data_IF_040140964207
#
_entry.id   IF_040140964207
#
_cell.length_a   1.000
_cell.length_b   1.000
_cell.length_c   1.000
_cell.angle_alpha   90.00
_cell.angle_beta   90.00
_cell.angle_gamma   90.00
#
_symmetry.space_group_name_H-M   'P 1'
#
loop_
_entity.id
_entity.type
_entity.pdbx_description
1 polymer ?
#
# COMPACT_ATOMS: atom_id res chain seq x y z
N UNK A 1 -10.56 -13.49 -22.95
CA UNK A 1 -9.11 -14.61 -22.75
C UNK A 1 -8.84 -14.45 -21.79
N UNK A 2 -8.29 -15.44 -20.88
CA UNK A 2 -7.67 -15.35 -19.34
C UNK A 2 -6.68 -14.80 -19.66
N UNK A 3 -5.86 -14.13 -19.18
CA UNK A 3 -4.05 -14.09 -18.69
C UNK A 3 -3.36 -15.99 -18.85
N UNK A 4 -3.41 -17.00 -18.73
CA UNK A 4 -3.04 -18.10 -18.35
C UNK A 4 -3.51 -18.22 -19.74
N UNK A 5 -4.56 -18.60 -20.27
CA UNK A 5 -4.18 -18.95 -21.87
C UNK A 5 -3.09 -18.04 -22.64
N UNK A 6 -3.50 -16.80 -22.75
CA UNK A 6 -2.38 -15.89 -23.02
C UNK A 6 -0.76 -16.43 -22.76
N UNK A 7 -0.62 -16.69 -22.02
CA UNK A 7 1.00 -17.17 -21.19
C UNK A 7 0.72 -18.46 -21.63
N UNK A 8 -0.20 -19.25 -21.81
CA UNK A 8 0.43 -20.72 -22.34
C UNK A 8 0.30 -20.57 -23.57
N UNK A 9 -0.17 -19.91 -24.51
CA UNK A 9 0.52 -19.63 -26.20
C UNK A 9 1.76 -18.95 -26.28
N UNK A 10 1.93 -18.34 -25.41
CA UNK A 10 3.50 -17.86 -25.48
C UNK A 10 4.21 -18.76 -25.28
N UNK A 11 3.61 -19.88 -24.38
CA UNK A 11 4.86 -21.27 -23.69
C UNK A 11 4.76 -21.86 -24.57
N UNK A 12 4.43 -22.09 -25.60
CA UNK A 12 4.26 -23.42 -27.05
C UNK A 12 5.12 -21.85 -27.77
N UNK A 13 5.18 -21.45 -28.40
CA UNK A 13 6.70 -20.48 -29.19
C UNK A 13 8.32 -20.54 -28.45
N UNK A 14 7.92 -20.52 -27.10
CA UNK A 14 9.33 -20.37 -26.34
C UNK A 14 9.65 -21.60 -25.54
N UNK A 15 9.44 -22.69 -26.49
CA UNK A 15 10.38 -24.41 -26.28
C UNK A 15 11.28 -24.30 -27.04
N UNK A 16 12.40 -24.75 -25.88
CA UNK A 16 13.80 -24.91 -26.67
C UNK A 16 13.99 -25.55 -27.67
N UNK A 17 14.48 -25.32 -28.99
CA UNK A 17 14.98 -26.23 -30.30
C UNK A 17 15.93 -25.76 -30.40
N UNK A 18 17.24 -26.71 -30.95
CA UNK A 18 18.07 -26.56 -31.39
C UNK A 18 18.57 -25.66 -32.49
N UNK A 19 19.12 -24.96 -32.47
CA UNK A 19 19.71 -23.53 -33.13
C UNK A 19 18.74 -22.62 -33.26
N UNK A 20 17.71 -22.36 -31.93
CA UNK A 20 16.56 -21.18 -31.64
C UNK A 20 17.12 -20.53 -30.57
N UNK A 21 18.00 -19.22 -30.67
CA UNK A 21 18.79 -18.92 -29.80
C UNK A 21 17.67 -17.25 -29.00
N UNK A 22 16.79 -16.92 -30.14
CA UNK A 22 15.07 -16.13 -29.39
C UNK A 22 13.78 -16.32 -30.07
N UNK A 23 12.90 -15.59 -29.70
CA UNK A 23 11.62 -16.08 -30.24
C UNK A 23 10.70 -14.58 -30.07
N UNK A 24 10.73 -14.02 -31.48
CA UNK A 24 10.36 -12.59 -31.55
C UNK A 24 8.81 -12.93 -31.31
N UNK A 25 8.12 -12.43 -30.72
CA UNK A 25 6.27 -12.26 -30.57
C UNK A 25 5.69 -10.67 -31.04
N UNK A 26 5.10 -10.67 -32.05
CA UNK A 26 4.17 -9.85 -32.06
C UNK A 26 2.69 -10.03 -31.92
N UNK A 27 1.92 -9.06 -31.29
CA UNK A 27 0.90 -9.12 -30.90
C UNK A 27 -0.10 -7.78 -31.12
N UNK A 28 -0.88 -7.78 -31.52
CA UNK A 28 -1.67 -6.84 -32.08
C UNK A 28 -2.93 -6.51 -30.89
N UNK A 29 -2.47 -5.60 -30.77
CA UNK A 29 -3.39 -4.89 -29.28
C UNK A 29 -4.65 -4.47 -30.40
N UNK A 30 -5.71 -5.11 -29.89
CA UNK A 30 -6.88 -4.06 -30.39
C UNK A 30 -8.11 -3.63 -29.50
N UNK A 31 -9.17 -2.99 -30.00
CA UNK A 31 -10.34 -2.26 -29.25
C UNK A 31 -10.83 -3.36 -27.97
N UNK A 32 -10.16 -3.94 -27.60
CA UNK A 32 -10.74 -4.97 -26.41
C UNK A 32 -11.36 -4.34 -24.98
N UNK A 33 -11.42 -4.81 -24.41
CA UNK A 33 -12.20 -4.09 -22.90
C UNK A 33 -11.11 -4.79 -21.45
N UNK A 34 -10.57 -6.03 -22.11
CA UNK A 34 -9.71 -6.93 -21.43
C UNK A 34 -8.32 -6.28 -21.76
N UNK A 35 -7.92 -5.39 -21.99
CA UNK A 35 -6.15 -5.40 -22.75
C UNK A 35 -5.32 -4.92 -21.29
N UNK A 36 -6.08 -4.57 -20.54
CA UNK A 36 -5.29 -4.79 -18.79
C UNK A 36 -4.79 -5.74 -18.53
N UNK A 37 -5.27 -7.18 -19.10
CA UNK A 37 -4.63 -8.67 -19.11
C UNK A 37 -3.51 -8.94 -19.47
N UNK A 38 -3.25 -7.70 -20.76
CA UNK A 38 -1.63 -8.01 -21.50
C UNK A 38 -0.56 -8.25 -20.31
N UNK A 39 -0.55 -6.76 -19.35
CA UNK A 39 0.62 -6.55 -18.68
C UNK A 39 0.13 -7.29 -17.47
N UNK A 40 -1.05 -7.80 -16.67
CA UNK A 40 -1.24 -8.98 -16.05
C UNK A 40 -0.27 -10.06 -16.07
N UNK A 41 -0.73 -10.36 -17.48
CA UNK A 41 -0.06 -11.51 -17.74
C UNK A 41 1.14 -11.65 -17.80
N UNK A 42 2.18 -10.86 -18.65
CA UNK A 42 3.49 -10.68 -18.85
C UNK A 42 4.17 -10.15 -17.77
N UNK A 43 3.86 -9.33 -17.15
CA UNK A 43 4.38 -9.32 -15.88
C UNK A 43 3.98 -9.84 -14.55
N UNK A 44 3.15 -10.93 -14.52
CA UNK A 44 2.85 -11.58 -13.80
C UNK A 44 2.39 -10.79 -12.44
N UNK A 45 1.37 -9.00 -12.42
CA UNK A 45 0.84 -8.84 -11.56
C UNK A 45 -0.93 -9.19 -11.42
N UNK A 46 -0.68 -9.33 -10.03
CA UNK A 46 -2.15 -10.34 -9.93
C UNK A 46 -2.60 -9.41 -9.01
N UNK A 47 -2.07 -8.09 -8.66
CA UNK A 47 -2.52 -7.02 -7.78
C UNK A 47 -3.89 -6.28 -8.12
N UNK A 48 -4.16 -6.38 -9.11
CA UNK A 48 -5.18 -5.78 -10.12
C UNK A 48 -5.20 -4.42 -9.24
N UNK A 49 -4.02 -3.76 -9.25
CA UNK A 49 -3.42 -2.07 -9.10
C UNK A 49 -3.62 -1.73 -9.83
N UNK A 50 -4.48 -0.72 -10.16
CA UNK A 50 -4.54 0.31 -11.69
C UNK A 50 -2.98 0.96 -11.60
N UNK A 51 -2.39 1.26 -10.49
CA UNK A 51 -0.90 1.97 -10.74
C UNK A 51 -0.09 1.17 -10.79
N UNK A 52 -0.08 -0.16 -10.28
CA UNK A 52 0.70 -0.92 -10.59
C UNK A 52 1.18 -1.50 -12.34
N UNK A 53 -0.37 -1.40 -12.39
CA UNK A 53 -0.28 -1.80 -13.90
C UNK A 53 0.18 -0.28 -15.05
N UNK A 54 -0.60 0.60 -14.57
CA UNK A 54 0.06 1.94 -15.30
C UNK A 54 1.73 2.09 -15.17
N UNK A 55 2.37 1.39 -14.08
CA UNK A 55 3.53 1.73 -13.76
C UNK A 55 4.20 0.80 -14.88
N UNK A 56 4.16 -0.64 -15.25
CA UNK A 56 4.69 -1.30 -15.32
C UNK A 56 4.61 -1.55 -17.04
N UNK A 57 3.30 -0.94 -17.58
CA UNK A 57 3.23 -0.42 -19.04
C UNK A 57 4.13 0.73 -19.17
N UNK A 58 4.78 1.50 -18.54
CA UNK A 58 5.23 2.71 -18.65
C UNK A 58 6.98 2.18 -18.42
N UNK A 59 6.92 1.60 -17.62
CA UNK A 59 8.68 0.75 -17.59
C UNK A 59 9.22 -0.04 -18.57
N UNK A 60 8.01 -0.09 -19.62
CA UNK A 60 8.19 -2.01 -20.31
C UNK A 60 9.26 -2.66 -20.11
N UNK A 61 10.16 -3.33 -20.45
CA UNK A 61 10.69 -4.48 -20.16
C UNK A 61 11.96 -4.47 -19.09
N UNK A 62 11.87 -3.44 -18.78
CA UNK A 62 12.81 -3.57 -17.36
C UNK A 62 12.03 -4.38 -16.08
N UNK A 63 10.83 -4.24 -16.37
CA UNK A 63 10.15 -5.37 -14.78
C UNK A 63 10.66 -6.83 -15.26
N UNK A 64 10.62 -7.11 -16.43
CA UNK A 64 10.36 -8.68 -16.63
C UNK A 64 11.98 -9.27 -16.41
N UNK A 65 11.63 -10.42 -15.81
CA UNK A 65 13.12 -11.44 -15.18
C UNK A 65 13.28 -11.92 -16.20
N UNK A 66 14.91 -12.07 -16.45
CA UNK A 66 15.91 -12.66 -17.29
C UNK A 66 16.47 -11.44 -18.66
N UNK A 67 16.49 -12.28 -19.86
CA UNK A 67 16.84 -11.77 -21.19
C UNK A 67 16.12 -11.89 -22.33
N UNK A 68 14.50 -11.85 -21.38
CA UNK A 68 13.46 -11.21 -22.40
C UNK A 68 13.38 -9.98 -22.76
N UNK A 69 12.58 -9.07 -23.39
CA UNK A 69 12.06 -7.93 -23.74
C UNK A 69 10.85 -8.00 -23.70
N UNK A 70 10.16 -6.44 -23.78
CA UNK A 70 8.67 -6.37 -23.90
C UNK A 70 8.63 -5.14 -24.14
N UNK A 71 8.12 -4.32 -25.23
CA UNK A 71 7.85 -3.13 -26.00
C UNK A 71 6.31 -2.84 -26.32
N UNK A 72 5.84 -1.79 -26.20
CA UNK A 72 4.29 -1.20 -26.15
C UNK A 72 4.43 -0.16 -27.13
N UNK A 73 4.43 -0.47 -28.24
CA UNK A 73 3.98 0.54 -29.32
C UNK A 73 3.13 1.64 -28.55
N UNK A 74 2.98 3.02 -28.58
CA UNK A 74 2.26 4.23 -28.29
C UNK A 74 0.50 4.37 -28.65
N UNK A 75 0.13 3.47 -29.48
CA UNK A 75 -1.04 3.46 -29.65
C UNK A 75 -1.39 2.28 -28.94
N UNK A 76 -0.97 0.81 -28.79
CA UNK A 76 -1.15 -0.06 -27.35
C UNK A 76 -1.10 0.18 -26.11
N UNK A 77 -0.13 1.05 -25.93
CA UNK A 77 -0.35 2.15 -24.48
C UNK A 77 -1.53 2.35 -24.23
N UNK A 78 -1.56 3.12 -24.99
CA UNK A 78 -2.92 4.30 -25.07
C UNK A 78 -4.06 3.44 -24.68
N UNK A 79 -4.24 2.31 -25.39
CA UNK A 79 -4.82 1.65 -25.57
C UNK A 79 -5.08 0.18 -23.70
N UNK A 80 -3.85 -0.27 -23.58
CA UNK A 80 -4.04 -0.55 -22.38
C UNK A 80 -4.53 0.45 -21.59
N UNK A 81 -3.89 1.46 -21.36
CA UNK A 81 -4.06 2.75 -20.20
C UNK A 81 -5.92 3.09 -20.13
N UNK A 82 -6.18 2.98 -21.56
CA UNK A 82 -7.88 3.38 -21.26
C UNK A 82 -8.65 2.12 -20.87
N UNK A 83 -7.93 0.98 -21.19
CA UNK A 83 -8.34 -0.53 -20.33
C UNK A 83 -8.36 -0.87 -19.00
N UNK A 84 -7.27 0.07 -18.59
CA UNK A 84 -6.94 -0.27 -17.31
C UNK A 84 -8.11 1.02 -16.77
N UNK A 85 -8.12 2.06 -17.10
CA UNK A 85 -8.75 3.36 -16.22
C UNK A 85 -10.48 2.87 -16.42
N UNK A 86 -10.83 2.35 -17.66
CA UNK A 86 -12.43 1.61 -17.72
C UNK A 86 -13.08 0.70 -16.70
N UNK A 87 -11.92 -0.10 -16.54
CA UNK A 87 -12.34 -1.42 -15.47
C UNK A 87 -12.23 -1.02 -14.24
N UNK A 88 -13.62 -1.24 -13.35
CA UNK A 88 -13.40 -1.11 -12.36
C UNK A 88 -13.11 -3.06 -11.24
N UNK A 89 -11.71 -2.68 -10.68
CA UNK A 89 -11.47 -4.19 -10.11
C UNK A 89 -11.84 -4.57 -9.17
N UNK A 90 -12.37 -2.90 -8.74
CA UNK A 90 -12.98 -2.99 -7.00
C UNK A 90 -14.33 -3.30 -6.95
N UNK A 91 -15.08 -3.49 -8.08
CA UNK A 91 -16.67 -3.86 -8.52
C UNK A 91 -16.87 -5.41 -7.61
N UNK A 92 -17.93 -5.58 -6.67
CA UNK A 92 -18.07 -6.55 -6.25
C UNK A 92 -18.22 -7.98 -7.19
N UNK A 93 -19.11 -7.60 -8.63
CA UNK A 93 -19.26 -8.02 -9.50
C UNK A 93 -17.97 -8.61 -9.75
N UNK A 94 -17.00 -8.52 -9.83
CA UNK A 94 -15.75 -8.85 -10.40
C UNK A 94 -15.09 -9.82 -9.05
N UNK A 95 -15.25 -9.81 -7.89
CA UNK A 95 -14.62 -10.22 -6.82
C UNK A 95 -15.77 -11.36 -6.63
N UNK A 96 -16.73 -11.39 -7.07
CA UNK A 96 -17.82 -12.45 -6.99
C UNK A 96 -17.51 -13.44 -8.19
N UNK A 97 -16.72 -13.09 -9.49
CA UNK A 97 -16.39 -13.81 -10.46
C UNK A 97 -15.27 -14.83 -10.13
N UNK A 98 -14.22 -14.12 -9.46
CA UNK A 98 -13.01 -14.74 -8.99
C UNK A 98 -13.17 -15.41 -7.96
N UNK A 99 -13.90 -15.10 -6.86
CA UNK A 99 -14.34 -16.38 -5.80
C UNK A 99 -15.16 -17.26 -6.07
N UNK A 100 -16.26 -17.28 -7.30
CA UNK A 100 -16.66 -18.33 -7.77
C UNK A 100 -15.97 -19.39 -8.58
N UNK A 101 -14.90 -19.13 -9.34
CA UNK A 101 -14.03 -19.76 -10.15
C UNK A 101 -12.95 -20.30 -9.21
N UNK A 102 -12.90 -20.03 -8.22
CA UNK A 102 -11.62 -20.43 -6.93
C UNK A 102 -12.95 -21.48 -6.36
N UNK A 103 -14.01 -21.21 -6.05
CA UNK A 103 -14.69 -22.21 -5.65
C UNK A 103 -15.12 -23.67 -6.02
N UNK A 104 -15.19 -23.39 -7.78
CA UNK A 104 -15.77 -24.55 -8.28
C UNK A 104 -14.29 -25.46 -8.65
N UNK A 105 -13.06 -24.56 -8.56
CA UNK A 105 -11.86 -25.36 -8.60
C UNK A 105 -11.49 -25.99 -7.44
N UNK A 106 -11.62 -25.27 -6.39
CA UNK A 106 -11.62 -26.49 -4.91
C UNK A 106 -12.57 -27.48 -4.57
N UNK A 107 -13.64 -27.26 -5.03
CA UNK A 107 -14.74 -28.41 -4.83
C UNK A 107 -15.96 -27.59 -3.08
N UNK A 108 -15.01 -26.32 -2.65
CA UNK A 108 -15.17 -26.12 -1.05
C UNK A 108 -15.33 -24.10 -1.36
N UNK A 109 -15.56 -24.36 0.20
CA UNK A 109 -15.73 -21.99 0.05
C UNK A 109 -14.34 -22.58 -0.03
N UNK A 110 -14.02 -21.06 -0.55
CA UNK A 110 -12.44 -20.75 -0.54
C UNK A 110 -12.20 -20.14 0.57
N UNK A 111 -10.91 -20.06 1.32
CA UNK A 111 -9.66 -19.28 2.40
C UNK A 111 -9.54 -18.23 1.44
N UNK A 112 -9.15 -16.40 2.37
CA UNK A 112 -8.57 -16.09 1.52
C UNK A 112 -6.87 -16.82 1.20
N UNK A 113 -6.28 -17.22 1.94
CA UNK A 113 -4.68 -17.79 1.15
C UNK A 113 -4.75 -19.08 0.34
N UNK A 114 -6.12 -19.21 -0.29
CA UNK A 114 -6.51 -20.82 -1.17
C UNK A 114 -5.96 -19.46 -2.48
N UNK A 115 -6.40 -18.29 -2.30
CA UNK A 115 -6.10 -17.26 -3.84
C UNK A 115 -4.20 -17.16 -4.33
N UNK A 116 -3.93 -17.06 -2.49
CA UNK A 116 -2.24 -17.51 -2.73
C UNK A 116 -1.66 -18.19 -3.33
N UNK A 117 -2.21 -19.06 -2.29
CA UNK A 117 -1.41 -20.67 -3.09
C UNK A 117 -1.80 -20.81 -4.17
N UNK A 118 -2.85 -20.32 -4.74
CA UNK A 118 -3.31 -20.95 -6.49
C UNK A 118 -2.88 -19.84 -7.56
N UNK A 119 -1.65 -18.66 -7.03
CA UNK A 119 -1.45 -17.91 -7.77
C UNK A 119 -2.44 -16.96 -8.62
N UNK A 120 -3.90 -16.84 -8.13
CA UNK A 120 -4.56 -16.06 -8.27
C UNK A 120 -4.83 -14.76 -8.17
N UNK A 121 -5.77 -13.67 -8.23
CA UNK A 121 -6.03 -12.70 -7.54
C UNK A 121 -5.60 -12.54 -6.42
N UNK A 122 -5.05 -11.45 -6.07
CA UNK A 122 -4.46 -11.39 -4.48
C UNK A 122 -5.43 -11.30 -3.66
N UNK A 123 -5.36 -11.87 -2.44
CA UNK A 123 -6.28 -11.74 -1.54
C UNK A 123 -6.30 -10.78 -0.87
N UNK A 124 -6.03 -9.72 -0.76
CA UNK A 124 -5.39 -7.97 -0.55
C UNK A 124 -7.07 -7.32 -1.21
N UNK A 125 -7.53 -8.02 -2.54
CA UNK A 125 -8.59 -7.43 -2.88
C UNK A 125 -9.98 -8.01 -1.80
N UNK A 126 -9.80 -8.76 -1.15
CA UNK A 126 -10.86 -8.97 -0.26
C UNK A 126 -10.63 -8.37 1.39
N UNK A 127 -9.52 -7.26 0.98
CA UNK A 127 -8.99 -6.68 2.44
C UNK A 127 -9.25 -5.69 2.50
N UNK A 128 -10.36 -4.61 2.53
CA UNK A 128 -11.66 -5.01 2.33
C UNK A 128 -12.01 -5.24 1.51
N UNK A 129 -13.06 -6.12 0.66
CA UNK A 129 -13.82 -6.17 -0.59
C UNK A 129 -13.88 -4.81 -1.33
N UNK A 130 -14.76 -3.76 -0.37
CA UNK A 130 -15.31 -2.75 -0.84
C UNK A 130 -15.62 -1.68 0.46
N UNK A 131 -15.95 -0.37 -0.27
CA UNK A 131 -16.13 0.63 1.19
C UNK A 131 -17.55 0.04 1.88
N UNK A 132 -18.25 -0.53 1.16
CA UNK A 132 -19.30 -1.24 1.88
C UNK A 132 -19.48 -2.54 2.49
N UNK A 133 -18.45 -3.56 2.10
CA UNK A 133 -18.70 -4.70 2.46
C UNK A 133 -16.97 -4.79 3.20
N UNK A 134 -17.10 -4.84 4.23
CA UNK A 134 -15.60 -4.53 5.47
C UNK A 134 -14.91 -5.76 5.22
N UNK A 135 -15.27 -6.78 5.27
CA UNK A 135 -14.57 -8.19 5.97
C UNK A 135 -14.78 -9.15 4.70
N UNK A 136 -14.10 -9.94 4.15
CA UNK A 136 -14.02 -11.43 3.86
C UNK A 136 -15.36 -12.43 4.31
N UNK A 137 -15.75 -11.99 5.55
CA UNK A 137 -16.90 -13.01 5.83
C UNK A 137 -17.71 -12.67 5.23
N UNK A 138 -17.81 -10.81 5.62
CA UNK A 138 -19.18 -9.91 5.19
C UNK A 138 -19.64 -10.44 4.10
N UNK A 139 -18.26 -10.57 2.74
CA UNK A 139 -18.03 -10.54 1.40
C UNK A 139 -18.57 -12.14 0.78
N UNK A 140 -18.46 -13.27 1.68
CA UNK A 140 -19.12 -14.11 1.31
C UNK A 140 -20.49 -14.60 1.55
N UNK A 141 -20.69 -14.28 2.86
CA UNK A 141 -22.28 -14.36 3.52
C UNK A 141 -22.93 -13.34 2.30
N UNK A 142 -22.28 -12.30 1.93
CA UNK A 142 -23.15 -11.58 0.90
C UNK A 142 -23.64 -12.57 -0.60
N UNK A 143 -22.34 -12.97 -0.63
CA UNK A 143 -22.55 -14.12 -2.35
C UNK A 143 -23.77 -15.27 -2.22
N UNK A 144 -23.25 -15.71 -0.65
CA UNK A 144 -23.45 -17.47 -0.72
C UNK A 144 -25.17 -16.90 -0.09
N UNK A 145 -25.49 -15.83 0.30
CA UNK A 145 -26.72 -15.50 0.74
C UNK A 145 -27.52 -16.34 2.20
N UNK A 146 -26.41 -16.23 2.73
CA UNK A 146 -25.98 -16.54 4.18
C UNK A 146 -25.73 -15.89 5.06
N UNK A 147 -26.81 -15.45 6.64
CA UNK A 147 -26.72 -14.26 7.18
C UNK A 147 -25.58 -14.89 8.41
N UNK A 148 -24.63 -13.71 8.55
CA UNK A 148 -23.72 -14.20 9.76
C UNK A 148 -23.62 -14.99 11.05
N UNK A 149 -24.93 -14.38 11.48
CA UNK A 149 -25.84 -15.17 12.59
C UNK A 149 -26.18 -16.49 12.41
N UNK A 150 -26.74 -17.44 11.18
CA UNK A 150 -26.49 -18.87 11.14
C UNK A 150 -25.15 -19.49 11.66
N UNK A 151 -23.89 -18.57 11.46
CA UNK A 151 -22.82 -19.07 12.28
C UNK A 151 -22.47 -18.49 13.48
N UNK A 152 -23.33 -18.06 14.26
CA UNK A 152 -23.26 -18.02 15.25
C UNK A 152 -22.50 -16.66 15.29
N UNK A 153 -21.98 -15.70 14.29
CA UNK A 153 -21.39 -14.34 14.63
C UNK A 153 -22.16 -13.47 14.87
N UNK A 154 -21.68 -12.64 15.68
CA UNK A 154 -22.52 -11.37 16.40
C UNK A 154 -22.28 -10.42 15.67
N UNK A 155 -22.43 -9.63 15.89
CA UNK A 155 -22.06 -7.98 15.62
C UNK A 155 -20.85 -7.28 15.75
N UNK A 156 -20.64 -7.75 17.19
CA UNK A 156 -19.31 -7.77 18.20
C UNK A 156 -17.91 -8.66 16.96
N UNK A 157 -18.33 -9.88 17.08
CA UNK A 157 -17.61 -10.89 16.11
C UNK A 157 -17.03 -9.49 14.40
N UNK A 158 -18.13 -9.32 13.77
CA UNK A 158 -18.47 -8.45 12.18
C UNK A 158 -16.90 -7.14 13.00
N UNK A 159 -17.96 -6.60 13.60
CA UNK A 159 -16.46 -5.26 14.51
C UNK A 159 -14.99 -5.72 14.20
N UNK A 160 -14.98 -6.50 15.10
CA UNK A 160 -13.53 -6.83 14.89
C UNK A 160 -12.75 -7.79 14.10
N UNK A 161 -13.58 -8.21 12.78
CA UNK A 161 -12.83 -8.96 11.95
C UNK A 161 -13.42 -7.46 10.86
N UNK A 162 -13.54 -6.91 10.97
CA UNK A 162 -13.57 -5.50 10.30
C UNK A 162 -11.97 -4.53 10.36
N UNK A 163 -11.78 -4.93 11.87
CA UNK A 163 -10.60 -4.01 12.70
C UNK A 163 -9.15 -4.93 11.94
N UNK A 164 -9.29 -6.10 12.13
CA UNK A 164 -8.42 -6.94 11.61
C UNK A 164 -7.68 -7.31 10.51
N UNK A 165 -9.21 -7.05 9.66
CA UNK A 165 -8.83 -6.82 8.18
C UNK A 165 -8.38 -5.54 7.36
N UNK A 166 -8.13 -4.45 8.45
CA UNK A 166 -7.47 -3.32 7.99
C UNK A 166 -6.33 -3.57 8.44
N UNK A 167 -5.68 -3.90 9.33
CA UNK A 167 -5.09 -3.72 10.35
C UNK A 167 -3.80 -4.91 10.07
N UNK A 168 -4.16 -6.91 10.15
CA UNK A 168 -2.82 -7.02 9.41
C UNK A 168 -2.82 -7.61 7.80
N UNK A 169 -3.45 -7.92 6.79
CA UNK A 169 -3.39 -8.69 5.56
C UNK A 169 -2.44 -8.02 5.07
N UNK A 170 -2.00 -6.75 5.03
CA UNK A 170 -1.22 -5.82 4.03
C UNK A 170 0.05 -6.78 4.68
N UNK A 171 0.41 -7.28 5.78
CA UNK A 171 1.88 -7.59 6.80
C UNK A 171 2.92 -6.22 6.81
N UNK A 172 2.42 -5.14 6.74
CA UNK A 172 3.20 -3.84 7.28
C UNK A 172 3.97 -3.91 8.24
N UNK A 173 3.25 -4.71 9.49
CA UNK A 173 4.28 -4.77 10.50
C UNK A 173 4.44 -5.84 11.47
N UNK A 174 5.32 -7.00 11.89
CA UNK A 174 4.73 -8.38 11.74
C UNK A 174 5.05 -8.13 13.36
N UNK A 175 5.02 -7.51 14.18
CA UNK A 175 4.33 -7.20 15.44
C UNK A 175 3.15 -7.50 16.04
N UNK A 176 2.34 -7.03 15.02
CA UNK A 176 0.35 -7.04 16.21
C UNK A 176 0.24 -8.06 14.95
N UNK A 177 0.84 -9.15 14.09
CA UNK A 177 0.90 -10.83 13.34
C UNK A 177 1.27 -11.55 14.47
N UNK A 178 2.53 -11.20 15.28
CA UNK A 178 2.59 -12.54 16.03
C UNK A 178 2.17 -12.48 17.70
N UNK A 179 1.73 -10.82 17.50
CA UNK A 179 1.10 -10.78 18.91
C UNK A 179 -0.20 -11.43 19.04
N UNK A 180 -1.40 -10.95 17.87
CA UNK A 180 -2.47 -12.24 17.84
C UNK A 180 -2.18 -13.25 17.44
N UNK A 181 -1.32 -14.03 16.85
CA UNK A 181 -1.11 -15.27 16.65
C UNK A 181 -0.54 -15.93 18.41
N UNK A 182 0.25 -15.16 19.26
CA UNK A 182 0.37 -15.95 19.95
C UNK A 182 -1.02 -15.64 21.22
N UNK A 183 -1.82 -14.27 21.07
CA UNK A 183 -3.28 -15.10 21.47
C UNK A 183 -3.88 -15.97 21.34
N UNK A 184 -4.15 -16.19 20.22
CA UNK A 184 -5.06 -17.66 19.44
C UNK A 184 -4.21 -18.88 20.35
N UNK A 185 -2.55 -18.89 19.94
CA UNK A 185 -2.06 -20.08 20.10
C UNK A 185 -1.56 -20.61 21.81
N UNK A 186 -2.27 -18.99 22.72
CA UNK A 186 -2.28 -19.59 24.39
C UNK A 186 -0.22 -18.85 24.66
N UNK A 187 0.31 -18.28 23.35
CA UNK A 187 1.84 -18.39 24.51
C UNK A 187 1.60 -16.78 24.79
N UNK A 188 2.05 -16.68 26.10
CA UNK A 188 1.69 -15.42 26.81
C UNK A 188 3.45 -14.98 27.58
N UNK A 189 4.40 -15.55 27.06
CA UNK A 189 5.89 -14.70 27.06
C UNK A 189 6.17 -14.26 26.07
N UNK A 190 6.28 -12.64 26.35
CA UNK A 190 6.98 -11.61 25.14
C UNK A 190 7.59 -11.93 24.67
N UNK A 191 8.79 -12.26 25.60
CA UNK A 191 10.33 -12.61 24.73
C UNK A 191 10.04 -14.26 23.78
N UNK A 192 8.87 -14.34 24.08
CA UNK A 192 9.59 -15.75 23.44
C UNK A 192 8.60 -15.79 21.63
N UNK A 193 7.51 -14.77 22.01
CA UNK A 193 7.07 -13.80 20.83
C UNK A 193 7.91 -13.27 20.12
N UNK A 194 8.98 -12.06 20.86
CA UNK A 194 9.66 -11.58 19.94
C UNK A 194 11.06 -12.49 19.20
N UNK A 195 11.14 -13.29 20.20
CA UNK A 195 12.22 -14.54 19.52
C UNK A 195 11.88 -15.36 18.38
N UNK A 196 10.56 -15.84 18.17
CA UNK A 196 9.59 -16.16 17.47
C UNK A 196 9.39 -15.17 16.30
N UNK A 197 8.99 -14.17 16.51
CA UNK A 197 8.76 -13.00 15.24
C UNK A 197 10.24 -12.69 14.43
N UNK A 198 11.94 -12.77 15.60
CA UNK A 198 12.91 -12.67 14.62
C UNK A 198 13.15 -14.01 14.01
N UNK A 199 13.03 -15.05 14.64
CA UNK A 199 13.48 -16.22 13.29
C UNK A 199 13.05 -16.08 12.33
N UNK A 200 11.64 -15.98 12.49
CA UNK A 200 10.69 -16.48 11.46
C UNK A 200 10.23 -15.13 10.50
N UNK A 201 10.52 -14.15 10.91
CA UNK A 201 10.34 -13.21 9.98
C UNK A 201 11.32 -11.42 9.86
N UNK A 202 11.94 -12.33 10.35
CA UNK A 202 13.78 -11.29 10.53
C UNK A 202 13.34 -9.67 11.07
N UNK A 203 12.02 -9.54 12.20
CA UNK A 203 11.69 -9.09 12.41
C UNK A 203 12.73 -8.15 13.56
N UNK A 204 12.40 -6.76 13.09
CA UNK A 204 13.28 -5.59 14.19
C UNK A 204 13.01 -5.81 15.90
N UNK A 205 13.45 -5.95 16.54
CA UNK A 205 13.53 -5.88 17.89
C UNK A 205 13.34 -4.28 18.72
N UNK A 206 13.12 -3.48 17.87
CA UNK A 206 12.77 -2.18 18.41
C UNK A 206 11.99 -2.16 19.14
N UNK A 207 12.13 -2.10 20.64
CA UNK A 207 11.21 -1.56 21.75
C UNK A 207 9.66 -0.77 21.26
N UNK A 208 10.39 0.09 20.88
CA UNK A 208 9.04 1.16 20.73
C UNK A 208 7.98 0.89 19.54
N UNK A 209 8.59 -0.59 18.49
CA UNK A 209 7.45 -0.48 17.63
C UNK A 209 6.49 -1.82 18.67
N UNK A 210 7.19 -2.82 19.41
CA UNK A 210 6.44 -3.55 20.36
C UNK A 210 5.36 -3.00 20.70
N UNK A 211 5.72 -2.08 21.29
CA UNK A 211 4.81 -1.09 22.82
C UNK A 211 3.79 -0.35 22.08
N UNK A 212 4.28 0.16 20.71
CA UNK A 212 3.04 1.13 19.71
C UNK A 212 2.20 -0.33 19.46
N UNK A 213 2.85 -1.40 18.88
CA UNK A 213 1.85 -2.52 18.31
C UNK A 213 0.87 -3.01 19.84
N UNK A 214 1.01 -3.50 20.56
CA UNK A 214 0.54 -3.27 21.89
C UNK A 214 -0.68 -2.36 21.95
N UNK A 215 -0.17 -1.22 22.23
CA UNK A 215 -1.12 -0.30 22.40
C UNK A 215 -2.45 0.02 21.11
N UNK A 216 -2.18 -0.29 19.75
CA UNK A 216 -3.06 -0.39 18.76
C UNK A 216 -3.86 -1.33 19.21
N UNK A 217 -3.43 -2.36 19.76
CA UNK A 217 -4.33 -3.65 20.09
C UNK A 217 -5.47 -3.60 21.24
N UNK A 218 -4.58 -2.31 21.86
CA UNK A 218 -5.86 -1.46 22.88
C UNK A 218 -6.33 -0.60 22.68
N UNK A 219 -6.92 -0.44 21.56
CA UNK A 219 -7.36 0.63 21.31
C UNK A 219 -6.40 2.21 21.05
N UNK A 220 -5.50 1.85 21.75
CA UNK A 220 -4.55 3.52 22.16
C UNK A 220 -4.37 4.39 21.16
N UNK A 221 -4.33 4.05 19.22
CA UNK A 221 -3.90 4.70 18.39
C UNK A 221 -5.16 5.38 17.82
N UNK A 222 -6.26 4.38 17.94
CA UNK A 222 -7.42 4.36 17.06
C UNK A 222 -8.04 6.31 17.59
N UNK A 223 -8.76 7.04 16.19
CA UNK A 223 -9.49 7.58 16.69
C UNK A 223 -11.01 7.22 17.35
N UNK A 224 -11.85 8.31 18.04
CA UNK A 224 -12.93 7.91 19.18
C UNK A 224 -13.89 7.56 17.69
N UNK A 225 -14.54 7.51 16.49
CA UNK A 225 -15.23 7.14 15.73
C UNK A 225 -14.92 5.88 15.17
N UNK A 226 -13.44 5.62 14.96
CA UNK A 226 -12.92 4.57 14.27
C UNK A 226 -13.17 3.08 15.09
N UNK A 227 -13.02 3.93 16.88
CA UNK A 227 -12.95 2.99 17.95
C UNK A 227 -14.38 2.36 18.04
N UNK A 228 -15.62 3.33 17.80
CA UNK A 228 -17.07 2.68 17.75
C UNK A 228 -17.09 2.33 16.93
N UNK A 229 -17.00 2.36 15.35
CA UNK A 229 -17.00 1.70 14.34
C UNK A 229 -16.69 0.20 14.97
N UNK A 230 -14.85 -0.34 15.30
CA UNK A 230 -14.69 -1.27 15.67
C UNK A 230 -14.86 -2.04 17.11
N UNK A 231 -16.35 -1.90 17.32
CA UNK A 231 -17.04 -2.41 18.40
C UNK A 231 -15.98 -1.65 19.57
N UNK A 232 -15.19 -0.83 20.08
CA UNK A 232 -14.31 -0.52 20.75
C UNK A 232 -13.63 -1.85 21.74
N UNK A 233 -13.21 -2.81 21.24
CA UNK A 233 -12.39 -3.73 21.83
C UNK A 233 -11.13 -3.88 21.97
N UNK A 234 -10.81 -4.33 22.79
CA UNK A 234 -9.44 -4.40 23.65
C UNK A 234 -9.03 -5.90 23.04
N UNK A 235 -8.01 -5.85 22.76
CA UNK A 235 -7.36 -7.20 22.50
C UNK A 235 -6.73 -8.20 23.03
N UNK A 236 -5.87 -7.43 23.64
CA UNK A 236 -4.61 -7.98 24.56
C UNK A 236 -4.63 -7.00 25.69
N UNK A 237 -4.18 -7.82 26.59
CA UNK A 237 -3.49 -6.93 28.06
C UNK A 237 -1.75 -7.39 28.57
N UNK A 238 -1.41 -6.62 28.79
CA UNK A 238 0.09 -6.93 29.53
C UNK A 238 -0.15 -7.04 31.36
N UNK A 239 0.10 -7.98 31.55
CA UNK A 239 0.19 -8.06 33.19
C UNK A 239 1.42 -9.02 33.62
N UNK A 240 1.81 -9.26 34.88
CA UNK A 240 3.13 -9.95 35.23
C UNK A 240 3.45 -10.92 34.64
N UNK A 241 2.57 -11.21 34.07
CA UNK A 241 2.74 -13.30 33.72
C UNK A 241 3.22 -12.73 32.10
N UNK A 242 3.21 -11.59 31.42
CA UNK A 242 3.09 -11.62 30.19
C UNK A 242 2.20 -10.93 29.65
N UNK A 243 1.92 -11.26 28.05
CA UNK A 243 1.12 -10.92 27.07
C UNK A 243 -0.20 -11.71 27.37
N UNK A 244 -1.42 -11.40 27.53
CA UNK A 244 -2.40 -12.41 27.62
C UNK A 244 -3.64 -11.63 26.47
N UNK A 245 -4.49 -12.82 25.96
CA UNK A 245 -5.61 -12.07 25.67
C UNK A 245 -6.76 -11.37 26.61
N UNK A 246 -7.36 -10.28 26.29
CA UNK A 246 -8.19 -10.05 27.01
C UNK A 246 -10.22 -10.80 27.01
N UNK A 247 -10.55 -10.46 28.41
CA UNK A 247 -11.85 -11.65 28.30
C UNK A 247 -12.81 -11.06 27.32
N UNK A 248 -12.61 -10.20 26.37
CA UNK A 248 -13.73 -10.26 25.79
C UNK A 248 -13.24 -10.76 24.21
N UNK A 249 -11.78 -10.76 24.13
CA UNK A 249 -11.24 -11.54 22.94
C UNK A 249 -11.32 -12.95 23.04
N UNK A 250 -10.92 -13.00 23.74
CA UNK A 250 -11.46 -15.01 24.95
C UNK A 250 -13.11 -15.15 24.20
N UNK A 251 -13.71 -14.76 24.86
CA UNK A 251 -14.97 -14.50 24.14
C UNK A 251 -15.27 -14.89 22.56
N UNK A 252 -14.75 -13.81 21.80
CA UNK A 252 -14.56 -13.97 20.45
C UNK A 252 -13.74 -15.16 19.57
N UNK A 253 -13.00 -15.64 20.41
CA UNK A 253 -12.49 -16.64 19.81
C UNK A 253 -13.33 -18.14 20.44
N UNK A 254 -14.08 -17.95 20.66
CA UNK A 254 -15.16 -19.41 21.68
C UNK A 254 -15.57 -19.72 20.51
N UNK A 255 -15.93 -18.58 19.07
CA UNK A 255 -16.98 -19.26 17.72
C UNK A 255 -15.92 -19.75 17.10
N UNK A 256 -15.68 -20.95 16.74
CA UNK A 256 -15.12 -21.71 15.54
C UNK A 256 -14.59 -20.59 14.27
N UNK A 257 -16.01 -20.46 13.57
CA UNK A 257 -16.02 -19.23 12.40
C UNK A 257 -15.33 -18.27 12.49
N UNK A 258 -15.20 -17.46 13.35
CA UNK A 258 -14.32 -16.11 13.67
C UNK A 258 -12.84 -16.19 13.74
N UNK A 259 -12.61 -17.92 14.66
CA UNK A 259 -11.15 -18.36 14.81
C UNK A 259 -10.78 -18.00 13.57
N UNK A 260 -11.44 -19.25 12.80
CA UNK A 260 -10.57 -19.84 11.60
C UNK A 260 -10.66 -18.01 10.22
N UNK A 261 -12.00 -17.60 10.17
CA UNK A 261 -11.15 -16.57 9.62
C UNK A 261 -10.32 -15.32 10.34
N UNK A 262 -10.19 -15.16 11.23
CA UNK A 262 -9.08 -14.47 12.04
C UNK A 262 -7.57 -15.08 11.85
N UNK A 263 -7.56 -16.37 11.90
CA UNK A 263 -6.45 -17.34 11.14
C UNK A 263 -6.07 -17.17 9.94
N UNK A 264 -7.31 -16.86 9.13
CA UNK A 264 -6.92 -17.09 7.39
C UNK A 264 -6.33 -15.62 7.13
N UNK A 265 -6.91 -14.57 8.02
CA UNK A 265 -6.27 -12.66 7.84
C UNK A 265 -4.83 -12.75 8.36
N UNK A 266 -4.55 -13.92 9.26
CA UNK A 266 -3.15 -13.73 9.98
C UNK A 266 -2.19 -14.15 8.84
N UNK A 267 -2.38 -15.62 8.28
CA UNK A 267 -1.98 -16.00 7.30
C UNK A 267 -1.38 -15.34 6.17
N UNK A 268 -2.57 -14.35 5.76
CA UNK A 268 -1.84 -13.64 4.48
C UNK A 268 -1.32 -12.38 5.06
N UNK A 269 -1.77 -11.99 6.30
CA UNK A 269 -0.31 -11.21 6.49
C UNK A 269 0.91 -11.14 6.54
N UNK A 270 1.21 -12.41 7.41
CA UNK A 270 2.42 -13.41 7.60
C UNK A 270 3.27 -13.46 6.26
N UNK A 271 2.04 -14.15 5.35
CA UNK A 271 2.58 -14.17 3.76
C UNK A 271 3.14 -12.93 3.24
N UNK A 272 2.19 -11.91 3.20
CA UNK A 272 2.45 -10.68 2.71
C UNK A 272 3.58 -9.83 2.93
N UNK A 273 3.88 -9.93 4.39
CA UNK A 273 5.34 -9.62 5.18
C UNK A 273 6.14 -10.14 4.65
N UNK A 274 6.41 -11.80 4.41
CA UNK A 274 7.45 -12.27 3.96
C UNK A 274 7.64 -12.10 2.53
N UNK A 275 6.74 -11.84 1.81
CA UNK A 275 7.19 -10.96 0.17
C UNK A 275 7.73 -9.68 0.25
N UNK A 276 7.49 -9.31 0.99
CA UNK A 276 7.78 -7.68 1.02
C UNK A 276 9.37 -7.63 1.45
N UNK A 277 9.81 -8.57 2.63
CA UNK A 277 11.18 -8.71 3.08
C UNK A 277 11.96 -9.01 1.71
N UNK A 278 11.17 -9.99 1.28
CA UNK A 278 12.30 -10.71 0.51
C UNK A 278 12.46 -9.90 -0.69
N UNK A 279 11.69 -9.00 -0.85
CA UNK A 279 11.62 -8.36 -2.23
C UNK A 279 12.37 -7.18 -1.71
N UNK A 280 12.51 -6.74 -0.27
CA UNK A 280 13.35 -5.66 -0.02
C UNK A 280 14.95 -5.94 0.28
N UNK A 281 15.55 -7.20 -0.03
CA UNK A 281 16.62 -7.85 1.00
C UNK A 281 17.42 -6.63 0.76
N UNK A 282 17.87 -5.93 0.96
CA UNK A 282 18.65 -4.82 1.01
C UNK A 282 18.75 -3.34 0.47
N UNK A 283 17.51 -3.37 0.72
CA UNK A 283 16.57 -1.57 0.60
C UNK A 283 15.79 -1.66 1.84
N UNK A 284 15.40 -1.91 2.71
CA UNK A 284 15.06 -1.56 3.83
C UNK A 284 15.40 -0.47 4.90
N UNK A 285 14.60 0.57 5.15
CA UNK A 285 15.70 1.27 5.78
C UNK A 285 15.30 1.29 7.51
N UNK A 286 15.95 1.89 8.15
CA UNK A 286 15.32 1.63 9.58
C UNK A 286 14.25 2.35 10.17
N UNK A 287 13.50 0.74 10.86
CA UNK A 287 11.97 0.81 11.16
C UNK A 287 11.46 0.04 9.63
N UNK A 288 9.63 -0.04 10.37
CA UNK A 288 9.07 -1.00 9.24
C UNK A 288 8.44 -0.18 8.27
N UNK A 289 8.96 0.45 7.12
CA UNK A 289 8.84 1.12 6.07
C UNK A 289 10.16 0.69 4.74
N UNK A 290 9.63 0.05 3.89
CA UNK A 290 10.45 -0.81 2.67
C UNK A 290 10.51 0.59 1.50
N UNK A 291 11.26 1.01 0.78
CA UNK A 291 11.25 1.89 -0.25
C UNK A 291 10.49 1.68 -1.55
N UNK A 292 10.13 2.20 -2.23
CA UNK A 292 9.41 2.24 -3.14
C UNK A 292 7.65 1.40 -2.97
N UNK A 293 7.66 1.32 -1.87
CA UNK A 293 6.37 0.45 -1.47
C UNK A 293 5.08 1.88 -1.02
N UNK A 294 4.00 1.00 -1.08
CA UNK A 294 3.27 2.42 -0.72
C UNK A 294 2.37 2.50 0.84
N UNK A 295 2.11 3.30 1.21
CA UNK A 295 1.35 3.86 1.97
C UNK A 295 0.96 4.92 2.48
N UNK A 296 -0.60 4.79 3.26
CA UNK A 296 -1.61 5.96 3.47
C UNK A 296 -0.51 6.79 4.61
N UNK A 297 -1.13 7.93 5.23
CA UNK A 297 -0.73 8.79 6.32
C UNK A 297 -1.07 7.91 7.62
N UNK A 298 -2.25 7.24 7.53
CA UNK A 298 -2.40 6.34 8.85
C UNK A 298 -1.58 5.61 9.23
N UNK A 299 -1.17 4.91 8.10
CA UNK A 299 0.28 4.23 8.17
C UNK A 299 1.30 4.25 8.66
N UNK A 300 1.56 5.33 7.81
CA UNK A 300 2.73 6.27 8.05
C UNK A 300 3.08 6.62 9.72
N UNK A 301 1.98 6.83 10.53
CA UNK A 301 1.54 7.15 11.77
C UNK A 301 1.98 6.09 12.47
N UNK A 302 1.13 5.24 12.32
CA UNK A 302 1.44 3.70 12.94
C UNK A 302 3.33 3.02 12.91
N UNK A 303 3.54 2.88 11.29
CA UNK A 303 4.98 2.52 11.44
C UNK A 303 6.04 3.14 11.55
N UNK A 304 5.50 4.49 11.73
CA UNK A 304 6.79 5.55 12.57
C UNK A 304 6.40 5.73 14.22
N UNK A 305 5.29 5.15 14.90
CA UNK A 305 5.31 4.50 16.43
C UNK A 305 4.43 6.00 16.80
N UNK A 306 3.88 6.51 15.97
CA UNK A 306 3.33 7.82 16.42
C UNK A 306 1.61 7.23 17.47
N UNK A 307 1.94 8.02 18.83
CA UNK A 307 0.85 7.35 19.84
C UNK A 307 -0.62 7.87 19.61
N UNK A 308 -1.11 8.62 18.39
CA UNK A 308 -2.46 8.09 18.08
C UNK A 308 -2.60 8.28 16.65
N UNK A 309 -3.54 8.37 15.09
CA UNK A 309 -3.89 8.44 14.30
C UNK A 309 -3.99 9.77 13.74
N UNK A 310 -2.87 10.66 13.56
CA UNK A 310 -2.78 11.82 12.86
C UNK A 310 -3.07 12.21 11.31
N UNK A 311 -3.15 11.06 10.78
CA UNK A 311 -3.43 11.34 9.69
C UNK A 311 -4.46 12.74 8.57
N UNK A 312 -5.20 13.38 9.39
CA UNK A 312 -6.33 13.93 9.06
C UNK A 312 -5.71 15.53 9.30
N UNK A 313 -4.38 15.23 9.77
CA UNK A 313 -3.88 17.00 10.42
C UNK A 313 -2.22 16.98 9.63
N UNK A 314 -2.07 16.24 8.72
CA UNK A 314 -0.96 16.24 8.29
C UNK A 314 -1.59 16.80 6.54
N UNK A 315 -0.96 18.11 6.66
CA UNK A 315 -1.20 19.17 5.46
C UNK A 315 0.18 19.03 4.87
N UNK A 316 0.65 18.11 3.95
CA UNK A 316 1.65 17.95 3.20
C UNK A 316 2.93 17.55 4.59
N UNK A 317 3.60 18.04 5.72
CA UNK A 317 3.75 17.26 6.74
C UNK A 317 3.33 17.60 7.95
N UNK A 318 4.04 16.76 9.23
CA UNK A 318 3.84 17.25 10.17
C UNK A 318 4.78 16.77 11.58
N UNK A 319 5.69 17.69 12.51
CA UNK A 319 6.81 17.14 13.03
C UNK A 319 5.85 16.42 14.55
N UNK A 320 6.10 15.03 14.40
CA UNK A 320 6.05 14.36 15.86
C UNK A 320 6.97 14.74 16.79
N UNK A 321 6.69 15.09 17.64
CA UNK A 321 7.88 15.52 18.75
C UNK A 321 8.45 14.21 19.54
N UNK A 322 7.58 13.11 19.76
CA UNK A 322 7.71 12.19 20.31
C UNK A 322 8.53 11.25 20.34
N UNK A 323 8.16 11.10 18.87
CA UNK A 323 9.26 9.78 17.78
C UNK A 323 10.24 10.52 17.03
N UNK A 324 10.48 11.96 17.41
CA UNK A 324 11.21 13.19 16.81
C UNK A 324 11.05 12.46 15.16
N UNK A 325 10.17 12.37 14.18
CA UNK A 325 9.76 12.13 12.72
C UNK A 325 9.09 13.10 12.49
N UNK A 326 9.19 13.44 10.82
CA UNK A 326 8.23 14.42 9.91
C UNK A 326 8.44 13.97 8.85
N UNK A 327 7.61 13.05 8.48
CA UNK A 327 7.15 12.45 7.07
C UNK A 327 6.64 13.59 6.40
N UNK A 328 7.01 13.92 5.15
CA UNK A 328 6.50 14.65 4.12
C UNK A 328 5.68 14.06 2.99
N UNK A 329 4.86 14.29 2.60
CA UNK A 329 3.82 13.87 1.91
C UNK A 329 3.22 14.37 0.49
N UNK A 330 3.52 14.22 -0.61
CA UNK A 330 3.89 14.93 -1.82
C UNK A 330 2.52 14.52 -2.60
N UNK A 331 1.87 15.55 -3.16
CA UNK A 331 1.26 15.13 -4.50
C UNK A 331 2.25 15.71 -6.10
N UNK A 332 2.88 15.08 -6.51
CA UNK A 332 3.52 15.37 -7.74
C UNK A 332 3.40 16.19 -9.01
N UNK A 333 1.92 15.92 -10.00
CA UNK A 333 0.73 16.31 -10.17
C UNK A 333 0.24 16.53 -9.94
N UNK A 334 0.12 18.20 -9.66
CA UNK A 334 -1.11 18.39 -9.45
C UNK A 334 -1.96 19.00 -10.35
N UNK A 335 -3.51 19.30 -10.70
CA UNK A 335 -4.14 19.73 -11.18
C UNK A 335 -4.54 21.44 -11.35
N UNK A 336 -3.53 21.91 -12.39
CA UNK A 336 -3.29 23.32 -11.39
C UNK A 336 -4.87 24.41 -11.97
N UNK A 337 -5.46 23.58 -12.38
CA UNK A 337 -6.82 24.60 -13.32
C UNK A 337 -7.81 24.77 -11.52
N UNK A 338 -7.50 23.56 -10.76
CA UNK A 338 -8.33 23.78 -9.38
C UNK A 338 -8.03 24.20 -8.26
N UNK A 339 -6.22 23.92 -8.06
CA UNK A 339 -5.80 24.29 -6.92
C UNK A 339 -5.07 25.81 -7.02
N UNK A 340 -5.43 26.48 -5.86
CA UNK A 340 -5.11 28.04 -5.26
C UNK A 340 -3.50 27.98 -5.48
N UNK A 341 -2.72 29.63 -5.98
CA UNK A 341 -1.94 29.89 -6.00
C UNK A 341 -1.20 29.38 -4.86
N UNK A 342 -1.66 29.40 -3.72
CA UNK A 342 -0.59 29.07 -2.22
C UNK A 342 -0.66 27.91 -1.91
N UNK A 343 -0.85 27.00 -2.86
CA UNK A 343 -1.03 25.56 -2.69
C UNK A 343 0.02 24.98 -3.65
N UNK A 344 0.48 25.81 -4.97
CA UNK A 344 0.67 24.84 -5.95
C UNK A 344 2.52 25.02 -6.11
N UNK A 345 2.93 24.87 -4.82
CA UNK A 345 4.84 24.59 -5.02
C UNK A 345 5.11 23.74 -5.92
N UNK A 346 6.30 23.98 -6.89
CA UNK A 346 6.91 23.14 -7.25
C UNK A 346 7.71 22.20 -6.70
N UNK A 347 7.65 21.49 -5.99
CA UNK A 347 8.44 20.33 -5.82
C UNK A 347 8.82 19.39 -7.17
N UNK A 348 9.75 19.02 -6.73
CA UNK A 348 10.35 18.67 -7.91
C UNK A 348 12.26 17.85 -7.48
N UNK A 349 12.82 16.43 -8.54
CA UNK A 349 13.43 15.85 -8.25
C UNK A 349 14.17 16.65 -9.11
N UNK A 350 15.69 17.43 -8.51
CA UNK A 350 16.40 17.82 -9.13
C UNK A 350 17.61 16.92 -9.75
N UNK A 351 17.62 16.10 -9.21
CA UNK A 351 18.20 14.62 -10.01
C UNK A 351 17.93 13.82 -9.09
N UNK A 352 18.17 12.05 -9.32
CA UNK A 352 18.08 11.27 -8.28
C UNK A 352 18.39 11.11 -6.81
N UNK A 353 19.15 11.97 -6.22
CA UNK A 353 19.53 11.71 -5.13
C UNK A 353 19.23 13.36 -4.57
N UNK A 354 18.94 14.31 -5.24
CA UNK A 354 18.13 15.65 -4.71
C UNK A 354 16.99 16.18 -5.37
N UNK A 355 16.12 16.28 -3.74
CA UNK A 355 14.57 16.53 -3.62
C UNK A 355 14.42 17.91 -3.29
N UNK A 356 13.68 19.10 -4.04
CA UNK A 356 13.87 20.37 -4.00
C UNK A 356 12.43 20.62 -3.60
N UNK A 357 11.82 21.06 -2.13
CA UNK A 357 11.13 20.78 -1.67
C UNK A 357 10.51 22.15 -0.83
N UNK A 358 9.06 22.74 -0.94
CA UNK A 358 8.34 24.10 -0.06
C UNK A 358 7.99 24.06 0.78
N UNK A 359 7.70 24.29 2.29
CA UNK A 359 7.03 24.68 3.11
C UNK A 359 5.83 25.22 2.85
N UNK A 360 4.75 24.87 3.52
CA UNK A 360 3.43 25.35 3.46
C UNK A 360 3.74 26.97 3.94
N UNK A 361 2.82 27.60 3.06
CA UNK A 361 2.81 29.25 3.24
C UNK A 361 2.61 29.58 4.94
N UNK A 362 3.23 31.14 4.69
CA UNK A 362 3.42 31.54 5.88
C UNK A 362 4.52 30.91 7.08
N UNK A 363 5.24 30.52 6.71
CA UNK A 363 6.68 29.66 7.20
C UNK A 363 7.93 30.85 6.97
N UNK A 364 8.94 30.83 7.72
CA UNK A 364 10.22 30.79 7.76
C UNK A 364 11.42 29.95 8.43
N UNK A 365 12.48 30.50 8.12
CA UNK A 365 13.18 29.57 8.92
C UNK A 365 13.59 29.74 10.39
N UNK A 366 12.59 30.83 10.79
CA UNK A 366 12.90 30.86 12.43
C UNK A 366 10.96 30.07 12.73
N UNK A 367 10.54 29.23 11.85
CA UNK A 367 9.22 28.51 12.34
C UNK A 367 9.47 27.52 13.36
N UNK A 368 9.48 27.17 14.50
CA UNK A 368 9.18 26.02 15.40
C UNK A 368 9.12 24.64 14.56
N UNK A 369 7.69 24.84 13.87
CA UNK A 369 8.02 23.29 13.37
C UNK A 369 9.09 23.03 12.43
N UNK A 370 10.23 24.34 11.45
CA UNK A 370 10.77 23.93 10.76
C UNK A 370 12.18 23.34 11.70
N UNK A 371 11.99 24.02 12.91
CA UNK A 371 13.75 23.82 13.31
C UNK A 371 13.94 21.70 13.38
N UNK A 372 13.21 21.23 13.62
CA UNK A 372 13.76 19.77 13.47
C UNK A 372 14.42 19.55 12.33
N UNK A 373 14.08 20.04 10.72
CA UNK A 373 14.52 19.37 9.82
C UNK A 373 15.05 20.43 9.04
N UNK A 374 15.52 21.78 9.72
CA UNK A 374 16.68 22.97 9.25
C UNK A 374 17.58 22.34 10.06
N UNK A 375 17.79 22.01 11.53
CA UNK A 375 18.84 21.39 12.01
C UNK A 375 19.22 20.13 12.15
N UNK A 376 18.63 19.35 11.33
CA UNK A 376 18.84 17.45 11.22
C UNK A 376 20.03 17.60 11.64
N UNK A 377 21.32 17.72 11.43
CA UNK A 377 22.62 17.46 11.98
C UNK A 377 22.43 16.93 13.17
N UNK A 378 21.73 17.81 14.01
CA UNK A 378 22.41 18.07 15.51
C UNK A 378 20.68 17.51 16.10
N UNK A 379 19.34 17.49 15.53
CA UNK A 379 18.01 17.30 15.78
C UNK A 379 17.42 15.40 15.82
N UNK A 380 18.67 15.04 14.64
CA UNK A 380 18.23 13.40 14.40
C UNK A 380 17.04 13.32 13.81
N UNK A 381 16.53 14.49 13.22
CA UNK A 381 15.00 14.25 13.04
C UNK A 381 14.89 13.25 11.83
N UNK A 382 14.18 12.26 11.78
CA UNK A 382 13.98 11.83 10.78
C UNK A 382 12.87 12.13 9.95
N UNK A 383 13.06 12.33 8.57
CA UNK A 383 12.39 12.68 7.54
C UNK A 383 11.56 11.75 6.16
N UNK A 384 11.12 11.26 6.44
CA UNK A 384 10.46 10.24 5.19
C UNK A 384 9.90 11.04 4.48
N UNK A 385 10.08 10.12 2.90
CA UNK A 385 9.50 11.02 1.98
C UNK A 385 8.43 9.95 1.25
N UNK A 386 7.29 10.66 1.62
CA UNK A 386 5.94 10.18 0.69
C UNK A 386 5.66 10.83 -0.79
N UNK A 387 5.54 10.12 -1.84
CA UNK A 387 5.06 10.80 -3.16
C UNK A 387 4.28 10.31 -4.10
N UNK A 388 2.91 10.54 -4.44
CA UNK A 388 1.85 9.68 -5.17
C UNK A 388 1.79 10.87 -6.28
N UNK A 389 1.75 10.55 -7.39
CA UNK A 389 1.96 11.13 -9.13
C UNK A 389 0.45 12.09 -8.69
N UNK A 390 -0.70 11.84 -8.78
CA UNK A 390 -1.91 12.73 -8.71
C UNK A 390 -3.08 12.23 -7.49
N UNK A 391 -4.01 12.85 -7.06
CA UNK A 391 -5.00 12.58 -6.36
C UNK A 391 -6.03 11.50 -6.98
N UNK A 392 -5.67 11.27 -8.54
CA UNK A 392 -6.37 9.73 -9.19
C UNK A 392 -6.28 8.75 -8.22
N UNK A 393 -4.63 8.57 -7.69
CA UNK A 393 -4.06 7.04 -7.73
C UNK A 393 -4.81 7.00 -6.04
N UNK A 394 -5.43 7.34 -5.25
CA UNK A 394 -6.06 7.63 -4.10
C UNK A 394 -5.36 7.56 -3.11
N UNK A 395 -5.66 6.61 -1.70
CA UNK A 395 -4.91 7.81 -0.75
C UNK A 395 -3.30 7.39 -0.11
N UNK A 396 -3.09 6.21 -1.03
CA UNK A 396 -1.58 5.55 -0.55
C UNK A 396 -0.45 6.51 -1.28
N UNK A 397 0.97 6.60 -0.97
CA UNK A 397 1.90 7.15 -1.58
C UNK A 397 2.75 6.35 -1.67
N UNK A 398 4.24 6.76 -2.63
CA UNK A 398 5.39 5.82 -2.33
C UNK A 398 6.42 6.41 -1.05
N UNK A 399 6.56 5.36 -0.44
CA UNK A 399 7.87 5.83 0.04
C UNK A 399 9.31 5.67 -0.60
N UNK A 400 9.56 6.87 -0.38
CA UNK A 400 10.95 6.80 -1.28
C UNK A 400 12.44 6.94 -0.29
N UNK A 401 12.02 6.73 0.94
CA UNK A 401 13.55 6.79 1.93
C UNK A 401 13.22 8.28 2.40
N UNK A 402 14.30 8.50 3.44
CA UNK A 402 14.80 8.93 4.47
C UNK A 402 15.51 10.82 3.61
N UNK A 403 14.65 11.58 4.13
CA UNK A 403 15.61 13.16 3.50
C UNK A 403 16.40 13.78 4.37
N UNK A 404 17.80 14.07 4.21
CA UNK A 404 18.86 14.84 4.75
C UNK A 404 18.68 16.13 4.31
N UNK A 405 18.62 17.06 4.84
CA UNK A 405 18.68 18.59 4.82
C UNK A 405 20.22 19.00 4.48
N UNK A 406 20.39 19.68 3.48
CA UNK A 406 21.36 20.20 2.84
C UNK A 406 21.49 21.77 2.63
N UNK A 407 20.06 22.60 2.53
CA UNK A 407 20.01 23.74 2.75
C UNK A 407 18.80 23.91 3.23
N UNK A 408 18.44 25.00 3.66
CA UNK A 408 16.74 25.83 4.40
C UNK A 408 17.00 27.39 4.10
N UNK A 409 16.00 27.61 2.97
CA UNK A 409 16.41 29.34 2.81
C UNK A 409 14.91 29.89 2.55
N UNK A 410 14.70 31.10 3.06
CA UNK A 410 13.32 31.98 3.06
C UNK A 410 13.04 32.51 1.66
N UNK A 411 12.24 31.96 1.04
CA UNK A 411 11.24 32.35 -0.02
C UNK A 411 10.44 32.87 -0.43
N UNK A 412 9.26 33.32 -1.55
CA UNK A 412 8.45 34.11 -1.23
C UNK A 412 7.51 32.94 -2.41
N UNK A 413 6.17 32.65 -2.30
CA UNK A 413 5.07 32.34 -3.37
C UNK A 413 4.18 33.62 -3.68
N UNK A 414 3.70 33.66 -4.83
CA UNK A 414 2.77 34.63 -4.91
C UNK A 414 1.25 33.66 -5.38
N UNK A 415 0.49 34.02 -4.43
CA UNK A 415 -0.60 33.84 -4.28
C UNK A 415 -1.53 35.14 -4.41
N UNK A 416 -2.69 34.91 -5.22
CA UNK A 416 -3.53 35.69 -5.79
C UNK A 416 -3.16 37.60 -5.96
N UNK A 417 -2.08 37.46 -6.19
CA UNK A 417 -1.44 38.91 -6.12
C UNK A 417 -0.99 39.42 -4.55
N UNK A 418 -0.95 38.47 -3.84
CA UNK A 418 0.20 38.57 -2.71
C UNK A 418 1.14 37.46 -2.04
N UNK A 419 2.26 38.28 -1.52
CA UNK A 419 3.44 37.64 -1.60
C UNK A 419 3.26 36.97 -0.27
N UNK A 420 3.48 35.81 0.18
CA UNK A 420 3.21 34.74 0.94
C UNK A 420 4.87 33.85 1.33
N UNK A 421 5.45 33.81 2.66
CA UNK A 421 6.77 33.56 3.32
C UNK A 421 6.51 32.33 2.82
N UNK A 422 7.36 31.35 2.36
CA UNK A 422 7.74 29.97 2.41
C UNK A 422 9.28 29.70 2.66
N UNK A 423 9.59 28.76 3.50
CA UNK A 423 10.56 28.01 3.32
C UNK A 423 10.95 27.10 2.08
N UNK A 424 12.40 27.13 1.36
CA UNK A 424 12.33 26.18 0.15
C UNK A 424 14.16 25.64 1.07
N UNK A 425 13.40 24.17 0.90
CA UNK A 425 14.45 22.87 1.25
C UNK A 425 15.06 22.33 0.49
N UNK A 426 16.06 22.31 0.11
CA UNK A 426 16.99 21.30 -0.77
C UNK A 426 17.89 19.80 0.15
N UNK A 427 17.09 18.47 -0.32
CA UNK A 427 17.41 17.70 0.48
C UNK A 427 17.79 16.84 -0.08
N UNK A 428 19.45 15.49 0.10
CA UNK A 428 19.55 14.80 0.19
C UNK A 428 18.98 13.55 0.22
N UNK A 429 18.58 12.52 -0.36
CA UNK A 429 17.89 11.38 -0.46
C UNK A 429 18.51 10.22 0.18
N UNK A 430 18.25 9.60 1.04
CA UNK A 430 19.07 8.62 1.40
C UNK A 430 19.68 7.33 0.64
N UNK A 431 18.44 7.40 0.06
CA UNK A 431 17.92 6.32 -1.14
C UNK A 431 17.88 7.18 -2.69
N UNK A 432 18.62 7.12 -3.58
CA UNK A 432 18.36 7.52 -5.08
C UNK A 432 16.95 6.69 -5.48
N UNK A 433 16.37 7.27 -5.88
CA UNK A 433 14.80 7.18 -6.81
C UNK A 433 15.15 6.30 -7.59
N UNK A 434 14.07 5.49 -7.89
CA UNK A 434 14.18 4.03 -9.10
C UNK A 434 13.61 5.29 -10.31
N UNK A 435 14.48 4.99 -11.50
CA UNK A 435 14.89 5.64 -12.49
C UNK A 435 13.56 5.47 -13.04
N UNK A 436 12.89 3.82 -12.73
CA UNK A 436 11.49 4.10 -13.50
C UNK A 436 10.10 4.42 -12.53
N UNK A 437 10.09 4.82 -11.79
CA UNK A 437 9.78 5.25 -10.66
C UNK A 437 9.74 7.16 -11.06
N UNK A 438 10.95 7.31 -11.14
CA UNK A 438 10.79 9.22 -11.58
C UNK A 438 10.31 9.61 -13.27
N UNK A 439 10.21 8.32 -13.77
CA UNK A 439 9.62 8.54 -14.70
C UNK A 439 8.43 8.48 -15.12
N UNK A 440 8.16 7.12 -14.39
CA UNK A 440 6.32 7.40 -14.09
C UNK A 440 5.77 8.70 -13.17
N UNK A 441 6.40 9.41 -12.26
CA UNK A 441 5.95 10.68 -11.60
C UNK A 441 6.48 11.41 -12.80
N UNK A 442 7.61 12.03 -13.67
CA UNK A 442 7.40 13.10 -14.27
C UNK A 442 6.39 13.00 -16.05
N UNK A 443 6.08 11.87 -15.99
CA UNK A 443 5.26 10.97 -17.09
C UNK A 443 3.72 12.06 -17.15
N UNK A 444 3.26 13.46 -17.98
CA UNK A 444 2.24 13.89 -18.09
C UNK A 444 0.62 13.11 -18.54
N UNK A 445 0.13 12.93 -17.63
CA UNK A 445 -1.20 12.39 -18.00
C UNK A 445 -1.15 12.61 -19.09
N UNK A 446 -1.53 11.63 -20.36
CA UNK A 446 -2.06 11.89 -22.13
C UNK A 446 -3.31 12.93 -21.70
N UNK A 447 -3.48 13.72 -21.89
CA UNK A 447 -4.49 14.58 -21.92
C UNK A 447 -6.10 14.23 -22.91
N UNK A 448 -6.94 14.01 -22.24
CA UNK A 448 -8.21 13.92 -22.83
C UNK A 448 -8.06 14.33 -24.39
N UNK A 449 -7.69 13.19 -25.32
CA UNK A 449 -7.69 13.61 -26.95
C UNK A 449 -8.97 13.95 -26.96
N UNK A 450 -9.81 15.50 -27.14
CA UNK A 450 -10.94 15.73 -27.58
C UNK A 450 -10.74 15.13 -28.83
N UNK A 451 -11.87 14.25 -29.60
CA UNK A 451 -11.76 13.20 -30.78
C UNK A 451 -12.36 14.52 -31.57
N UNK A 452 -11.14 15.24 -32.15
CA UNK A 452 -11.11 15.37 -33.53
C UNK A 452 -11.43 14.46 -34.78
N UNK A 453 -13.10 14.52 -34.65
CA UNK A 453 -13.48 13.97 -35.85
C UNK A 453 -13.95 14.85 -37.18
N UNK A 454 -12.66 14.46 -37.93
CA UNK A 454 -12.48 15.11 -38.99
C UNK A 454 -13.91 14.16 -39.64
N UNK A 455 -14.92 14.84 -40.26
CA UNK A 455 -15.92 14.27 -41.12
C UNK A 455 -15.04 14.54 -42.58
N UNK A 456 -14.88 13.28 -43.21
CA UNK A 456 -14.61 12.90 -44.90
C UNK A 456 -15.91 13.53 -45.35
N UNK A 457 -15.67 14.60 -46.32
CA UNK A 457 -16.75 15.28 -47.12
C UNK A 457 -17.07 14.23 -48.19
#
# INVERSE_FOLDING_TARGET
QSAIIFVQQLGRGLRKLQGKDFLTVIDFIGNYQNNFLIPVALFGDNSYNKDNLRKIVSGGSQGIFGNSTVDFDRISKDQIYKAINETSFSQLKFLYEQYQNMQAKLGRTPKLMDFEAMDAISPLRFCPPTNQVKSYLEFRCKKEKTEPSELGITEKHLQSLRFFTQLLPRGLRPQELYLIKACINGNHSLDSIKSEAQKNSNCILDMRSWSSAISILQNGFLKVAEKAAFGNISYVKLGNNGLSPTDDFKALLENQCYKSELEDILSVGLAEYKKQFLRSKGKTQAGNLVVNSKYSRKDACRLLNWKNNEESTIYGYKMDYDTNTCPIFITYDKDTENISGSTNYQDRFINEETFEWFSRNKRTTSSEELQGLINQATSKTRTPLFVKKSDGEGTDFYYLGDLNTISAENSKIEDKGKQLDIVKFNFHMSTPIDENLLNYLDTKPTGNIQSDIVNPA
#
